data_IF_236692714600
#
_entry.id   IF_236692714600
#
_cell.length_a   1.000
_cell.length_b   1.000
_cell.length_c   1.000
_cell.angle_alpha   90.00
_cell.angle_beta   90.00
_cell.angle_gamma   90.00
#
_symmetry.space_group_name_H-M   'P 1'
#
loop_
_entity.id
_entity.type
_entity.pdbx_description
1 polymer ?
#
# COMPACT_ATOMS: atom_id res chain seq x y z
N UNK A 1 73.09 33.22 42.71
CA UNK A 1 73.87 32.26 42.80
C UNK A 1 73.57 31.04 43.69
N UNK A 2 72.07 31.40 44.52
CA UNK A 2 72.03 30.35 45.13
C UNK A 2 70.91 29.09 44.99
N UNK A 3 70.65 29.32 43.48
CA UNK A 3 70.11 28.27 43.00
C UNK A 3 70.84 26.91 42.50
N UNK A 4 72.13 27.04 42.72
CA UNK A 4 73.05 25.92 42.33
C UNK A 4 73.49 25.06 43.62
N UNK A 5 72.72 25.60 44.64
CA UNK A 5 73.06 24.80 46.49
C UNK A 5 72.03 24.50 46.07
N UNK A 6 70.78 24.73 45.91
CA UNK A 6 69.05 24.39 46.50
C UNK A 6 69.05 23.16 44.98
N UNK A 7 69.73 23.20 44.30
CA UNK A 7 69.39 21.98 43.33
C UNK A 7 70.38 20.90 43.42
N UNK A 8 70.98 20.87 43.76
CA UNK A 8 72.47 19.82 44.24
C UNK A 8 72.01 18.62 43.49
N UNK A 9 73.02 18.16 42.64
CA UNK A 9 73.55 16.88 41.90
C UNK A 9 74.58 16.28 42.53
N UNK A 10 75.00 15.54 42.77
CA UNK A 10 76.14 14.92 43.12
C UNK A 10 77.61 14.70 41.92
N UNK A 11 78.46 15.26 42.09
CA UNK A 11 79.49 15.39 40.63
C UNK A 11 79.08 16.54 39.85
N UNK A 12 78.67 17.74 40.05
CA UNK A 12 78.65 18.71 38.98
C UNK A 12 79.56 19.27 38.79
N UNK A 13 80.16 19.67 37.45
CA UNK A 13 81.29 20.25 37.59
C UNK A 13 81.28 21.93 36.57
N UNK A 14 79.73 22.32 36.48
CA UNK A 14 79.22 23.40 36.25
C UNK A 14 78.04 23.53 36.38
N UNK A 15 77.47 24.76 36.45
CA UNK A 15 76.06 25.38 36.28
C UNK A 15 75.13 24.53 35.47
N UNK A 16 75.55 24.38 34.15
CA UNK A 16 74.91 23.88 32.65
C UNK A 16 74.41 22.21 33.16
N UNK A 17 74.86 21.76 33.89
CA UNK A 17 74.65 20.22 34.60
C UNK A 17 73.57 19.99 35.64
N UNK A 18 72.77 21.32 35.84
CA UNK A 18 71.81 21.21 37.38
C UNK A 18 70.49 20.34 36.54
N UNK A 19 70.10 19.61 37.37
CA UNK A 19 68.77 19.08 37.03
C UNK A 19 67.64 19.56 37.28
N UNK A 20 67.41 19.48 36.22
CA UNK A 20 65.56 20.88 36.01
C UNK A 20 64.53 19.29 35.19
N UNK A 21 63.92 18.94 36.59
CA UNK A 21 62.86 18.45 35.83
C UNK A 21 61.66 18.61 36.10
N UNK A 22 61.21 19.04 34.70
CA UNK A 22 60.28 19.95 34.25
C UNK A 22 59.00 18.82 34.22
N UNK A 23 57.77 19.65 34.52
CA UNK A 23 56.84 18.71 34.36
C UNK A 23 56.36 18.38 32.38
N UNK A 24 55.90 17.15 32.28
CA UNK A 24 56.38 17.41 30.73
C UNK A 24 55.81 15.94 30.32
N UNK A 25 55.30 15.76 29.08
CA UNK A 25 54.84 14.70 29.05
C UNK A 25 55.38 13.09 28.56
N UNK A 26 55.13 12.25 29.24
CA UNK A 26 55.88 11.29 29.26
C UNK A 26 56.83 10.87 27.79
N UNK A 27 57.96 10.17 27.76
CA UNK A 27 59.06 10.08 26.72
C UNK A 27 57.93 8.98 25.86
N UNK A 28 57.33 9.61 24.55
CA UNK A 28 56.19 8.81 24.06
C UNK A 28 54.82 9.33 24.07
N UNK A 29 54.67 10.59 24.76
CA UNK A 29 53.28 11.37 24.38
C UNK A 29 52.05 10.70 25.12
N UNK A 30 50.98 10.64 24.95
CA UNK A 30 49.43 10.58 25.38
C UNK A 30 49.32 10.06 24.54
N UNK A 31 48.34 8.72 24.56
CA UNK A 31 47.09 7.91 23.77
C UNK A 31 46.14 9.17 23.29
N UNK A 32 46.07 8.77 22.14
CA UNK A 32 45.24 9.76 21.18
C UNK A 32 43.78 9.80 21.91
N UNK A 33 43.33 10.79 21.62
CA UNK A 33 42.26 11.18 22.53
C UNK A 33 41.25 10.87 21.49
N UNK A 34 40.28 10.60 21.07
CA UNK A 34 39.28 10.81 20.10
C UNK A 34 38.09 11.93 20.58
N UNK A 35 38.69 13.07 19.46
CA UNK A 35 37.88 13.95 19.37
C UNK A 35 36.83 14.22 18.40
N UNK A 36 36.47 13.19 17.33
CA UNK A 36 35.83 13.28 16.44
C UNK A 36 33.96 12.42 16.71
N UNK A 37 33.25 13.29 16.61
CA UNK A 37 31.77 12.42 16.83
C UNK A 37 31.89 10.97 15.49
N UNK A 38 31.73 9.84 15.89
CA UNK A 38 31.12 9.12 15.16
C UNK A 38 29.46 8.64 15.54
N UNK A 39 28.94 8.78 14.33
CA UNK A 39 27.62 8.15 14.63
C UNK A 39 27.18 7.16 13.48
N UNK A 40 27.55 5.67 14.10
CA UNK A 40 26.98 4.46 13.28
C UNK A 40 25.69 4.17 12.77
N UNK A 41 25.95 4.90 11.39
CA UNK A 41 24.19 4.34 10.76
C UNK A 41 24.28 3.18 10.10
N UNK A 42 24.03 2.11 11.34
CA UNK A 42 23.33 1.01 11.20
C UNK A 42 21.69 0.30 10.94
N UNK A 43 21.07 1.18 10.66
CA UNK A 43 19.76 1.55 10.43
C UNK A 43 19.65 0.65 8.63
N UNK A 44 18.59 -0.41 8.54
CA UNK A 44 17.91 -1.22 7.12
C UNK A 44 17.99 0.20 6.26
N UNK A 45 18.69 0.00 4.57
CA UNK A 45 18.48 0.92 3.83
C UNK A 45 16.63 1.37 3.35
N UNK A 46 17.12 2.13 2.89
CA UNK A 46 15.20 3.07 3.06
C UNK A 46 14.52 1.45 2.03
N UNK A 47 14.95 1.56 1.06
CA UNK A 47 14.21 0.24 0.07
C UNK A 47 13.99 -0.88 0.60
N UNK A 48 14.86 -1.35 2.11
CA UNK A 48 14.33 -2.53 2.71
C UNK A 48 13.26 -2.49 3.48
N UNK A 49 13.03 -0.72 4.30
CA UNK A 49 12.17 -0.86 4.66
C UNK A 49 10.62 -0.39 4.05
N UNK A 50 11.05 -0.25 3.02
CA UNK A 50 10.11 0.26 1.82
C UNK A 50 9.03 -0.97 1.33
N UNK A 51 10.06 -2.41 1.09
CA UNK A 51 9.47 -3.12 0.66
C UNK A 51 9.33 -4.65 1.98
N UNK A 52 9.94 -4.16 3.24
CA UNK A 52 8.45 -4.92 4.21
C UNK A 52 7.57 -4.46 4.60
N UNK A 53 7.39 -2.92 4.71
CA UNK A 53 6.00 -2.34 4.74
C UNK A 53 5.15 -2.35 3.49
N UNK A 54 5.48 -3.00 2.28
CA UNK A 54 4.35 -3.11 1.11
C UNK A 54 4.29 -4.84 1.33
N UNK A 55 5.16 -5.47 1.56
CA UNK A 55 5.16 -7.04 1.81
C UNK A 55 4.10 -6.99 2.71
N UNK A 56 4.55 -6.47 4.11
CA UNK A 56 3.24 -6.88 5.22
C UNK A 56 1.65 -6.31 4.59
N UNK A 57 1.69 -5.23 3.89
CA UNK A 57 0.17 -4.57 3.69
C UNK A 57 -0.35 -5.65 2.54
N UNK A 58 0.12 -6.17 1.41
CA UNK A 58 -0.04 -6.88 0.25
C UNK A 58 -0.47 -8.06 1.01
N UNK A 59 -0.18 -8.64 2.22
CA UNK A 59 -0.30 -10.23 2.53
C UNK A 59 -1.18 -9.70 3.44
N UNK A 60 -1.68 -8.88 3.83
CA UNK A 60 -2.47 -8.29 4.83
C UNK A 60 -3.94 -8.70 4.67
N UNK A 61 -4.28 -8.29 3.04
CA UNK A 61 -5.51 -7.93 1.85
C UNK A 61 -5.59 -9.20 1.93
N UNK A 62 -5.92 -10.36 2.47
CA UNK A 62 -6.50 -11.69 2.11
C UNK A 62 -7.98 -11.61 1.40
N UNK A 63 -8.21 -12.42 0.46
CA UNK A 63 -9.36 -12.40 -0.14
C UNK A 63 -10.50 -13.23 0.28
N UNK A 64 -10.43 -13.58 1.36
CA UNK A 64 -11.37 -15.44 1.98
C UNK A 64 -12.70 -14.42 2.13
N UNK A 65 -12.48 -12.87 3.00
CA UNK A 65 -14.00 -12.39 3.32
C UNK A 65 -15.03 -11.63 2.23
N UNK A 66 -14.41 -12.08 0.75
CA UNK A 66 -15.21 -11.46 -0.26
C UNK A 66 -15.52 -12.31 -0.87
N UNK A 67 -15.09 -13.59 -0.78
CA UNK A 67 -15.20 -15.12 -1.32
C UNK A 67 -16.78 -15.28 -0.61
N UNK A 68 -16.47 -15.68 0.69
CA UNK A 68 -18.20 -16.11 1.48
C UNK A 68 -19.04 -14.76 0.81
N UNK A 69 -18.77 -13.60 1.10
CA UNK A 69 -20.08 -12.26 0.55
C UNK A 69 -20.68 -12.68 -1.00
N UNK A 70 -19.70 -13.40 -1.85
CA UNK A 70 -19.90 -13.54 -3.47
C UNK A 70 -20.45 -14.59 -3.15
N UNK A 71 -20.72 -16.04 -2.34
CA UNK A 71 -21.43 -17.23 -2.06
C UNK A 71 -22.33 -16.64 -1.87
N UNK A 72 -22.74 -16.50 -0.52
CA UNK A 72 -24.20 -15.98 -0.03
C UNK A 72 -25.12 -14.70 -0.89
N UNK A 73 -24.03 -13.76 -1.50
CA UNK A 73 -24.82 -13.38 -3.00
C UNK A 73 -25.53 -14.18 -3.93
N UNK A 74 -24.77 -15.42 -4.31
CA UNK A 74 -25.18 -16.63 -5.38
C UNK A 74 -26.06 -16.98 -4.96
N UNK A 75 -26.59 -17.24 -3.48
CA UNK A 75 -27.44 -18.21 -3.21
C UNK A 75 -28.74 -17.40 -3.09
N UNK A 76 -28.75 -16.39 -2.53
CA UNK A 76 -30.14 -15.45 -2.70
C UNK A 76 -30.34 -15.18 -4.16
N UNK A 77 -29.81 -14.47 -5.12
CA UNK A 77 -30.02 -13.95 -6.21
C UNK A 77 -31.25 -14.78 -6.93
N UNK A 78 -31.46 -16.02 -7.37
CA UNK A 78 -32.40 -16.57 -7.98
C UNK A 78 -33.71 -16.15 -7.59
N UNK A 79 -33.82 -16.04 -6.35
CA UNK A 79 -35.01 -15.64 -5.42
C UNK A 79 -34.85 -14.20 -5.54
N UNK A 80 -34.17 -12.98 -5.60
CA UNK A 80 -34.34 -12.11 -5.88
C UNK A 80 -34.53 -11.37 -7.05
N UNK A 81 -34.34 -12.77 -8.82
CA UNK A 81 -34.48 -12.57 -9.88
C UNK A 81 -36.04 -12.63 -10.06
N UNK A 82 -36.42 -13.81 -9.23
CA UNK A 82 -37.87 -14.29 -9.23
C UNK A 82 -38.90 -13.22 -9.04
N UNK A 83 -38.55 -11.99 -8.35
CA UNK A 83 -39.79 -11.31 -7.45
C UNK A 83 -39.36 -9.85 -8.15
N UNK A 84 -38.35 -10.04 -8.71
CA UNK A 84 -37.96 -8.68 -9.88
C UNK A 84 -38.79 -9.24 -10.95
N UNK A 85 -38.56 -10.40 -11.83
CA UNK A 85 -39.10 -10.77 -13.11
C UNK A 85 -40.94 -11.02 -12.81
N UNK A 86 -41.39 -11.15 -11.53
CA UNK A 86 -42.76 -11.10 -11.51
C UNK A 86 -42.99 -9.41 -11.62
N UNK A 87 -42.79 -8.43 -10.76
CA UNK A 87 -42.57 -7.41 -11.33
C UNK A 87 -42.44 -6.74 -12.56
N UNK A 88 -41.80 -6.86 -12.97
CA UNK A 88 -41.31 -6.54 -14.22
C UNK A 88 -42.45 -7.18 -15.50
N UNK A 89 -43.25 -7.98 -15.65
CA UNK A 89 -44.08 -8.79 -16.31
C UNK A 89 -45.30 -7.96 -16.14
N UNK A 90 -45.77 -7.65 -14.64
CA UNK A 90 -46.53 -6.50 -14.25
C UNK A 90 -46.95 -5.67 -14.99
N UNK A 91 -45.58 -4.99 -14.52
CA UNK A 91 -45.45 -3.72 -15.44
C UNK A 91 -45.43 -3.69 -17.10
N UNK A 92 -44.92 -4.76 -17.70
CA UNK A 92 -44.88 -5.12 -19.08
C UNK A 92 -46.04 -5.13 -19.37
N UNK A 93 -47.11 -5.92 -18.89
CA UNK A 93 -48.62 -6.07 -18.90
C UNK A 93 -49.63 -4.85 -18.88
N UNK A 94 -49.08 -3.58 -18.00
CA UNK A 94 -49.96 -2.34 -18.15
C UNK A 94 -48.93 -1.22 -19.40
N UNK A 95 -47.85 -1.28 -19.32
CA UNK A 95 -47.36 -0.80 -20.88
C UNK A 95 -47.80 -1.63 -21.94
N UNK A 96 -48.48 -2.61 -22.32
CA UNK A 96 -48.96 -2.87 -23.06
C UNK A 96 -50.25 -2.46 -23.62
N UNK A 97 -51.00 -2.59 -22.36
CA UNK A 97 -52.38 -2.25 -22.27
C UNK A 97 -52.23 -0.74 -22.47
N UNK A 98 -51.60 0.05 -22.21
CA UNK A 98 -51.50 1.55 -22.51
C UNK A 98 -51.10 1.78 -24.21
N UNK A 99 -50.20 0.87 -24.71
CA UNK A 99 -49.47 1.30 -25.77
C UNK A 99 -50.63 0.48 -26.62
N UNK A 100 -51.64 -0.25 -26.39
CA UNK A 100 -53.12 -0.72 -27.17
C UNK A 100 -54.30 0.68 -27.02
N UNK A 101 -54.00 1.34 -25.60
CA UNK A 101 -54.78 2.37 -25.59
C UNK A 101 -54.73 3.62 -26.72
N UNK A 102 -53.40 3.69 -26.60
CA UNK A 102 -52.92 5.28 -26.68
C UNK A 102 -52.46 5.39 -28.74
N UNK A 103 -52.00 3.56 -29.13
CA UNK A 103 -52.11 3.35 -30.61
C UNK A 103 -53.39 3.55 -31.35
N UNK A 104 -54.69 3.33 -30.71
CA UNK A 104 -55.75 2.67 -31.74
C UNK A 104 -55.85 3.27 -32.79
N UNK A 105 -55.23 4.62 -33.16
CA UNK A 105 -55.42 6.06 -34.11
C UNK A 105 -54.84 5.38 -35.44
N UNK A 106 -53.71 4.69 -34.66
CA UNK A 106 -52.53 5.20 -35.88
C UNK A 106 -52.51 3.33 -36.84
N UNK A 107 -52.66 3.67 -38.32
CA UNK A 107 -52.61 2.35 -39.25
C UNK A 107 -51.60 2.09 -39.37
N UNK A 108 -51.55 0.65 -39.21
CA UNK A 108 -50.45 -0.10 -39.23
C UNK A 108 -49.17 -0.48 -38.46
N UNK A 109 -50.46 0.00 -37.01
CA UNK A 109 -49.24 -0.32 -35.70
C UNK A 109 -49.59 -1.67 -35.28
N UNK A 110 -48.42 -2.71 -34.67
CA UNK A 110 -48.82 -3.97 -34.03
C UNK A 110 -48.49 -3.36 -32.66
N UNK A 111 -49.33 -3.57 -31.21
CA UNK A 111 -49.14 -3.44 -29.92
C UNK A 111 -48.12 -4.46 -29.25
N UNK A 112 -46.98 -4.20 -28.93
CA UNK A 112 -46.21 -5.36 -28.91
C UNK A 112 -45.17 -6.24 -29.52
N UNK A 113 -44.83 -5.72 -30.80
CA UNK A 113 -44.33 -5.84 -31.86
C UNK A 113 -42.72 -5.72 -31.60
N UNK A 114 -41.77 -6.57 -31.28
CA UNK A 114 -40.57 -6.65 -30.64
C UNK A 114 -39.69 -6.08 -31.71
N UNK A 115 -38.83 -5.33 -31.74
CA UNK A 115 -38.35 -4.22 -32.44
C UNK A 115 -37.14 -4.85 -32.94
N UNK A 116 -36.71 -5.79 -32.57
CA UNK A 116 -35.10 -6.55 -32.83
C UNK A 116 -35.87 -7.24 -34.04
N UNK A 117 -34.72 -7.27 -34.68
CA UNK A 117 -35.15 -8.03 -36.88
C UNK A 117 -35.07 -9.75 -35.87
N UNK A 118 -34.29 -10.43 -34.96
CA UNK A 118 -34.14 -11.90 -34.56
C UNK A 118 -35.05 -12.19 -33.56
N UNK A 119 -36.43 -12.68 -34.05
CA UNK A 119 -36.85 -12.79 -32.71
C UNK A 119 -36.76 -14.63 -32.79
N UNK A 120 -37.30 -14.85 -31.62
CA UNK A 120 -37.05 -16.59 -31.08
C UNK A 120 -38.47 -17.22 -31.18
N UNK A 121 -39.16 -17.44 -32.21
CA UNK A 121 -39.91 -18.89 -32.41
C UNK A 121 -40.43 -19.60 -30.85
N UNK A 122 -41.60 -19.49 -30.89
CA UNK A 122 -42.20 -20.59 -29.89
C UNK A 122 -41.81 -21.62 -29.56
N UNK A 123 -41.10 -22.81 -30.31
CA UNK A 123 -40.21 -23.81 -30.84
C UNK A 123 -38.21 -23.39 -30.14
N UNK A 124 -38.61 -22.51 -29.89
CA UNK A 124 -37.18 -21.96 -29.47
C UNK A 124 -36.27 -21.78 -30.08
N UNK A 125 -35.89 -21.71 -31.49
CA UNK A 125 -35.25 -21.52 -32.58
C UNK A 125 -35.30 -20.00 -33.16
N UNK A 126 -34.43 -19.15 -32.88
CA UNK A 126 -34.21 -18.06 -33.38
C UNK A 126 -34.01 -18.26 -35.38
N UNK A 127 -35.55 -16.97 -35.38
CA UNK A 127 -35.89 -17.31 -36.84
C UNK A 127 -34.34 -15.89 -37.63
N UNK A 128 -34.59 -16.15 -38.91
CA UNK A 128 -33.16 -15.56 -39.99
C UNK A 128 -34.30 -14.53 -39.85
N UNK A 129 -33.29 -13.01 -40.45
CA UNK A 129 -33.80 -11.98 -40.40
C UNK A 129 -34.71 -11.60 -41.81
N UNK A 130 -35.92 -11.42 -41.59
CA UNK A 130 -37.04 -11.27 -42.85
C UNK A 130 -36.66 -10.22 -43.98
#
# INVERSE_FOLDING_TARGET
>A
MTEAVIRKKAGMASVKDMPVLQDGPPPGGFAPVRFARRIPSKGPSSMAIFLAAFGAFSWGCTRALKEEKYAARRAILPMLQAEEDERFVKEWKKYLEEEARIMKDVPGWKVGESVTLRKMDASGNWGAPS
#
